data_IF_746525447832
#
_entry.id   IF_746525447832
#
_cell.length_a   1.000
_cell.length_b   1.000
_cell.length_c   1.000
_cell.angle_alpha   90.00
_cell.angle_beta   90.00
_cell.angle_gamma   90.00
#
_symmetry.space_group_name_H-M   'P 1'
#
loop_
_entity.id
_entity.type
_entity.pdbx_description
1 polymer ?
#
# COMPACT_ATOMS: atom_id res chain seq x y z
N UNK A 1 -15.64 13.07 -21.99
CA UNK A 1 -15.48 14.43 -21.51
C UNK A 1 -14.36 14.56 -20.05
N UNK A 2 -13.57 14.62 -20.06
CA UNK A 2 -12.32 15.08 -19.08
C UNK A 2 -12.85 14.45 -17.58
N UNK A 3 -12.32 13.57 -16.88
CA UNK A 3 -12.01 13.10 -15.61
C UNK A 3 -10.90 14.32 -15.39
N UNK A 4 -10.98 15.15 -14.27
CA UNK A 4 -9.91 15.76 -13.86
C UNK A 4 -9.58 15.37 -12.83
N UNK A 5 -8.33 15.35 -12.55
CA UNK A 5 -7.46 14.55 -11.41
C UNK A 5 -7.66 15.71 -10.57
N UNK A 6 -8.60 14.91 -9.35
CA UNK A 6 -8.57 15.22 -8.12
C UNK A 6 -6.88 15.14 -7.52
N UNK A 7 -5.51 15.81 -7.53
CA UNK A 7 -4.68 15.99 -6.87
C UNK A 7 -4.86 16.98 -6.13
N UNK A 8 -5.85 16.09 -4.36
CA UNK A 8 -5.92 17.14 -3.50
C UNK A 8 -4.17 17.90 -2.87
N UNK A 9 -3.22 18.49 -3.10
CA UNK A 9 -2.52 18.76 -2.38
C UNK A 9 -2.96 19.99 -1.28
N UNK A 10 -3.18 19.46 0.13
CA UNK A 10 -3.39 20.15 1.14
C UNK A 10 -1.62 20.65 0.94
N UNK A 11 -1.94 22.25 0.63
CA UNK A 11 -0.48 23.23 1.73
C UNK A 11 -0.91 22.80 3.02
N UNK A 12 -0.35 21.91 3.52
CA UNK A 12 -0.27 22.18 5.09
C UNK A 12 0.80 23.25 5.37
N UNK A 13 0.26 24.44 5.78
CA UNK A 13 0.82 26.08 6.41
C UNK A 13 0.96 25.86 8.12
N UNK A 14 2.48 25.03 8.15
CA UNK A 14 2.68 24.70 9.33
C UNK A 14 2.68 26.31 10.46
N UNK A 15 1.61 27.04 10.79
CA UNK A 15 1.46 27.69 12.05
C UNK A 15 1.95 27.32 13.36
N UNK A 16 3.16 26.65 13.56
CA UNK A 16 3.34 26.61 14.94
C UNK A 16 2.85 27.54 15.86
N UNK A 17 2.54 28.59 16.46
CA UNK A 17 2.92 28.65 17.71
C UNK A 17 4.00 28.29 18.56
N UNK A 18 5.10 29.51 19.03
CA UNK A 18 6.10 29.45 19.74
C UNK A 18 5.32 29.28 21.14
N UNK A 19 4.40 29.10 21.38
CA UNK A 19 4.00 29.08 23.37
C UNK A 19 3.61 27.60 22.75
N UNK A 20 3.91 27.19 24.29
CA UNK A 20 3.57 25.85 24.61
C UNK A 20 1.87 25.33 24.74
N UNK A 21 1.45 24.76 24.32
CA UNK A 21 0.05 24.17 24.07
C UNK A 21 -0.70 23.67 25.50
N UNK A 22 -1.63 24.79 25.54
CA UNK A 22 -2.38 24.26 26.82
C UNK A 22 -2.92 22.71 27.09
N UNK A 23 -2.95 22.06 27.89
CA UNK A 23 -3.34 20.97 28.01
C UNK A 23 -4.84 20.73 28.93
N UNK A 24 -5.76 20.40 28.27
CA UNK A 24 -7.13 20.51 28.53
C UNK A 24 -7.83 19.51 28.49
N UNK A 25 -8.28 18.99 29.68
CA UNK A 25 -8.62 17.50 30.36
C UNK A 25 -10.15 17.69 30.42
N UNK A 26 -10.73 16.67 29.67
CA UNK A 26 -12.24 16.77 29.73
C UNK A 26 -12.50 16.64 30.69
N UNK A 27 -13.84 17.32 31.81
CA UNK A 27 -14.70 16.90 32.74
C UNK A 27 -15.42 16.00 33.31
N UNK A 28 -15.51 14.58 32.45
CA UNK A 28 -16.12 13.50 32.53
C UNK A 28 -17.85 13.82 32.11
N UNK A 29 -18.11 14.86 31.79
CA UNK A 29 -19.97 14.92 31.31
C UNK A 29 -20.06 13.83 30.52
N UNK A 30 -21.30 13.21 30.68
CA UNK A 30 -21.78 12.53 29.36
C UNK A 30 -22.39 13.20 28.65
N UNK A 31 -22.34 14.09 28.25
CA UNK A 31 -22.54 15.11 27.06
C UNK A 31 -21.79 16.22 27.20
N UNK A 32 -20.99 16.63 26.27
CA UNK A 32 -19.94 17.92 25.87
C UNK A 32 -19.85 18.45 24.94
N UNK A 33 -19.40 19.48 25.28
CA UNK A 33 -19.10 20.42 24.06
C UNK A 33 -17.39 20.56 23.86
N UNK A 34 -16.63 21.02 22.29
CA UNK A 34 -15.67 21.41 22.14
C UNK A 34 -15.58 23.35 22.05
N UNK A 35 -16.76 23.75 22.11
CA UNK A 35 -17.71 24.86 21.97
C UNK A 35 -17.76 25.59 23.43
N UNK A 36 -17.73 24.41 24.53
CA UNK A 36 -17.95 25.52 25.82
C UNK A 36 -17.22 25.02 27.05
N UNK A 37 -16.49 25.85 27.71
CA UNK A 37 -14.89 26.25 28.44
C UNK A 37 -15.22 25.26 29.42
N UNK A 38 -16.35 25.10 29.78
CA UNK A 38 -17.20 24.28 31.04
C UNK A 38 -16.82 22.73 31.45
N UNK A 39 -16.38 22.26 29.90
CA UNK A 39 -15.86 21.03 29.87
C UNK A 39 -14.55 20.81 29.80
N UNK A 40 -13.86 21.84 29.68
CA UNK A 40 -12.61 21.74 29.54
C UNK A 40 -11.62 22.72 30.75
N UNK A 41 -12.21 22.66 32.03
CA UNK A 41 -11.31 23.56 33.17
C UNK A 41 -11.80 24.85 33.01
N UNK A 42 -12.40 25.77 31.87
CA UNK A 42 -13.13 27.04 31.82
C UNK A 42 -12.53 27.49 30.78
N UNK A 43 -11.62 26.58 29.86
CA UNK A 43 -10.91 27.19 28.86
C UNK A 43 -11.51 26.16 27.38
N UNK A 44 -12.66 27.41 26.18
CA UNK A 44 -12.85 26.42 25.54
C UNK A 44 -11.77 26.25 24.53
N UNK A 45 -11.11 24.99 24.07
CA UNK A 45 -10.63 24.11 23.17
C UNK A 45 -10.33 25.16 21.83
N UNK A 46 -8.83 24.84 21.42
CA UNK A 46 -8.70 25.73 20.40
C UNK A 46 -7.31 25.18 19.84
N UNK A 47 -6.68 25.90 18.52
CA UNK A 47 -5.58 25.39 18.22
C UNK A 47 -4.06 25.73 18.83
N UNK A 48 -4.13 26.16 20.38
CA UNK A 48 -3.51 25.69 21.21
C UNK A 48 -3.93 25.15 22.36
N UNK A 49 -4.49 24.22 22.34
CA UNK A 49 -4.72 23.29 22.69
C UNK A 49 -4.55 21.73 22.57
N UNK A 50 -3.60 21.37 23.69
CA UNK A 50 -3.82 19.72 23.48
C UNK A 50 -5.10 19.14 24.90
N UNK A 51 -5.47 18.31 23.72
CA UNK A 51 -6.76 17.58 24.54
C UNK A 51 -6.51 16.46 24.95
N UNK A 52 -6.93 16.08 26.36
CA UNK A 52 -6.60 14.63 26.97
C UNK A 52 -7.62 13.99 27.76
N UNK A 53 -8.05 12.70 27.12
CA UNK A 53 -8.71 11.56 27.86
C UNK A 53 -7.50 11.06 28.81
N UNK A 54 -8.03 11.17 30.17
CA UNK A 54 -6.79 10.79 31.23
C UNK A 54 -7.95 9.57 31.86
N UNK A 55 -9.29 8.86 31.96
CA UNK A 55 -9.95 8.71 32.65
C UNK A 55 -9.01 7.12 33.21
N UNK A 56 -9.51 6.60 34.54
CA UNK A 56 -8.17 5.57 34.94
C UNK A 56 -9.68 4.79 35.42
N UNK A 57 -10.55 4.63 35.75
CA UNK A 57 -11.65 4.09 35.59
C UNK A 57 -12.88 4.22 35.21
N UNK A 58 -13.15 4.67 33.62
CA UNK A 58 -14.03 5.06 33.08
C UNK A 58 -15.87 4.47 33.25
N UNK A 59 -16.77 4.80 33.45
CA UNK A 59 -17.76 4.23 33.95
C UNK A 59 -18.82 4.75 33.35
N UNK A 60 -18.68 6.19 32.50
CA UNK A 60 -19.39 6.84 32.09
C UNK A 60 -19.41 7.20 30.28
N UNK A 61 -20.30 7.14 29.10
CA UNK A 61 -20.05 7.53 27.60
C UNK A 61 -19.97 9.25 27.73
N UNK A 62 -18.92 9.30 26.87
CA UNK A 62 -18.85 10.99 26.44
C UNK A 62 -19.19 10.64 25.26
N UNK A 63 -20.21 11.69 24.67
CA UNK A 63 -20.93 12.38 23.49
C UNK A 63 -20.49 13.82 23.61
N UNK A 64 -19.20 13.98 22.31
CA UNK A 64 -18.74 15.66 22.83
C UNK A 64 -18.92 16.06 21.33
N UNK A 65 -19.67 17.09 21.39
CA UNK A 65 -20.09 17.93 19.98
C UNK A 65 -19.00 18.85 19.63
N UNK A 66 -18.53 18.79 17.87
CA UNK A 66 -17.36 19.35 17.60
C UNK A 66 -18.20 19.28 15.77
N UNK A 67 -19.53 19.62 15.78
CA UNK A 67 -20.08 19.79 14.62
C UNK A 67 -19.93 20.57 13.38
N UNK A 68 -19.69 21.55 14.34
CA UNK A 68 -19.62 22.77 13.63
C UNK A 68 -17.88 23.40 13.30
N UNK A 69 -17.50 22.18 13.22
CA UNK A 69 -15.84 21.72 13.10
C UNK A 69 -15.28 22.72 14.65
N UNK A 70 -13.68 22.19 14.46
CA UNK A 70 -13.04 22.93 15.56
C UNK A 70 -11.36 22.72 15.29
N UNK A 71 -10.36 23.16 15.80
CA UNK A 71 -8.92 23.28 15.63
C UNK A 71 -8.15 23.30 16.91
N UNK A 72 -7.76 22.13 17.10
CA UNK A 72 -6.54 21.89 18.13
C UNK A 72 -5.14 21.25 17.75
N UNK A 73 -4.59 21.74 19.15
CA UNK A 73 -2.93 21.44 18.57
C UNK A 73 -2.86 20.10 18.61
N UNK A 74 -3.58 18.73 19.65
CA UNK A 74 -3.39 17.70 19.69
C UNK A 74 -4.54 16.28 20.51
N UNK A 75 -4.43 15.14 20.33
CA UNK A 75 -5.49 14.90 21.04
C UNK A 75 -4.48 13.73 21.49
N UNK A 76 -5.13 13.23 22.79
CA UNK A 76 -4.74 11.82 23.71
C UNK A 76 -5.66 10.89 24.24
N UNK A 77 -5.64 10.01 23.95
CA UNK A 77 -6.52 9.35 25.12
C UNK A 77 -5.92 8.38 25.60
N UNK A 78 -5.32 8.54 26.61
CA UNK A 78 -4.95 7.23 27.71
C UNK A 78 -6.54 6.60 28.78
N UNK A 79 -7.37 6.73 28.52
CA UNK A 79 -8.65 6.24 29.14
C UNK A 79 -8.69 4.72 29.20
N UNK A 80 -8.83 4.53 30.25
CA UNK A 80 -9.16 2.93 31.13
C UNK A 80 -10.37 2.93 31.44
N UNK A 81 -11.36 2.01 30.84
CA UNK A 81 -12.50 1.57 30.84
C UNK A 81 -12.12 0.59 32.23
N UNK A 82 -13.22 0.74 33.39
CA UNK A 82 -13.15 -0.41 34.01
C UNK A 82 -14.33 -1.46 33.25
N UNK A 83 -13.29 -2.61 33.78
CA UNK A 83 -13.53 -3.91 32.77
C UNK A 83 -14.11 -5.21 33.90
N UNK A 84 -14.15 -4.28 35.00
CA UNK A 84 -14.55 -5.39 36.33
C UNK A 84 -15.49 -4.73 37.23
N UNK A 85 -16.35 -3.83 37.03
CA UNK A 85 -17.63 -3.27 37.79
C UNK A 85 -18.38 -4.34 37.57
N UNK A 86 -19.24 -4.66 39.42
CA UNK A 86 -20.15 -5.62 39.50
C UNK A 86 -21.33 -6.47 39.09
N UNK A 87 -22.00 -7.24 39.52
CA UNK A 87 -22.81 -8.03 38.95
C UNK A 87 -24.27 -7.14 37.77
N UNK A 88 -24.24 -7.14 36.71
CA UNK A 88 -25.04 -6.63 36.37
C UNK A 88 -24.36 -5.15 35.39
N UNK A 89 -23.72 -5.01 35.78
CA UNK A 89 -22.38 -4.06 34.80
C UNK A 89 -22.20 -4.77 33.09
N UNK A 90 -22.63 -3.84 32.17
CA UNK A 90 -21.75 -3.96 30.84
C UNK A 90 -20.78 -2.83 30.72
N UNK A 91 -19.94 -3.55 30.50
CA UNK A 91 -18.12 -3.02 30.61
C UNK A 91 -18.52 -2.32 28.63
N UNK A 92 -19.37 -2.76 28.11
CA UNK A 92 -20.03 -2.08 26.76
C UNK A 92 -20.32 -0.77 26.72
N UNK A 93 -20.10 0.02 26.34
CA UNK A 93 -20.28 1.36 25.94
C UNK A 93 -20.55 2.37 26.09
N UNK A 94 -18.91 2.42 27.35
CA UNK A 94 -17.66 3.86 27.75
C UNK A 94 -16.97 4.20 26.60
N UNK A 95 -17.91 4.51 25.33
CA UNK A 95 -16.97 5.27 24.54
C UNK A 95 -16.77 6.45 24.93
N UNK A 96 -15.67 7.55 23.69
CA UNK A 96 -15.39 8.66 23.84
C UNK A 96 -15.77 8.92 22.47
N UNK A 97 -17.26 10.01 21.84
CA UNK A 97 -17.65 9.57 20.81
C UNK A 97 -17.36 11.39 20.54
N UNK A 98 -16.85 11.79 19.46
CA UNK A 98 -16.61 12.74 19.28
C UNK A 98 -17.65 13.44 17.62
N UNK A 99 -18.75 13.94 17.90
CA UNK A 99 -19.77 14.09 16.66
C UNK A 99 -19.19 14.86 16.03
N UNK A 100 -19.13 14.68 14.62
CA UNK A 100 -18.46 15.64 13.35
C UNK A 100 -19.24 16.19 12.42
N UNK A 101 -19.36 17.26 12.23
CA UNK A 101 -20.35 17.72 10.83
C UNK A 101 -20.24 18.07 9.21
N UNK A 102 -20.59 19.23 8.98
CA UNK A 102 -20.38 19.00 7.81
C UNK A 102 -18.59 19.93 7.45
N UNK A 103 -18.65 20.93 8.97
CA UNK A 103 -17.09 21.27 8.96
C UNK A 103 -16.01 20.25 9.57
N UNK A 104 -14.30 20.60 9.21
CA UNK A 104 -14.18 19.80 9.15
C UNK A 104 -13.44 19.80 10.85
N UNK A 105 -13.31 18.82 11.65
CA UNK A 105 -12.35 18.32 12.88
C UNK A 105 -10.90 18.49 12.49
N UNK A 106 -10.01 19.27 12.95
CA UNK A 106 -8.79 19.53 13.03
C UNK A 106 -8.40 19.50 14.04
N UNK A 107 -6.96 18.26 14.01
CA UNK A 107 -5.97 18.25 14.82
C UNK A 107 -4.69 18.38 14.17
N UNK A 108 -3.87 19.99 14.45
CA UNK A 108 -2.35 20.08 13.47
C UNK A 108 -1.10 19.36 13.88
N UNK A 109 -1.25 18.62 14.81
CA UNK A 109 -0.47 17.56 15.19
C UNK A 109 -0.52 16.19 15.31
N UNK A 110 -0.49 15.82 16.56
CA UNK A 110 -0.74 14.01 16.44
C UNK A 110 -1.97 13.34 17.16
N UNK A 111 -2.25 12.82 17.10
CA UNK A 111 -3.51 11.88 17.74
C UNK A 111 -2.66 10.71 18.34
N UNK A 112 -2.83 10.21 19.50
CA UNK A 112 -2.37 9.07 20.58
C UNK A 112 -3.29 8.80 20.93
N UNK A 113 -3.69 7.38 20.70
CA UNK A 113 -4.70 6.40 21.23
C UNK A 113 -4.36 5.61 21.90
N UNK A 114 -3.91 5.33 23.05
CA UNK A 114 -3.56 4.56 24.27
C UNK A 114 -4.53 4.09 25.16
N UNK A 115 -5.70 3.31 24.30
CA UNK A 115 -6.59 3.21 25.70
C UNK A 115 -7.51 1.74 25.30
N UNK A 116 -8.03 1.33 26.72
CA UNK A 116 -8.37 0.04 26.17
C UNK A 116 -10.15 0.17 25.97
N UNK A 117 -10.74 0.76 25.29
CA UNK A 117 -11.73 0.57 24.71
C UNK A 117 -12.30 -0.59 23.86
N UNK A 118 -13.04 -0.72 24.13
CA UNK A 118 -13.39 -2.52 23.13
C UNK A 118 -14.78 -2.72 23.35
N UNK A 119 -15.24 -2.71 22.14
CA UNK A 119 -16.36 -2.79 21.44
C UNK A 119 -17.50 -1.49 21.28
N UNK A 120 -16.48 -0.35 22.16
CA UNK A 120 -17.10 0.82 22.32
C UNK A 120 -16.15 1.76 22.22
N UNK A 121 -15.76 1.67 21.15
CA UNK A 121 -14.26 2.42 20.73
C UNK A 121 -14.00 4.23 20.96
N UNK A 122 -13.03 4.60 20.85
CA UNK A 122 -12.49 6.09 21.10
C UNK A 122 -13.33 6.14 19.42
N UNK A 123 -14.03 7.04 19.17
CA UNK A 123 -14.92 7.60 17.70
C UNK A 123 -15.16 8.48 17.54
N UNK A 124 -14.83 8.91 16.10
CA UNK A 124 -15.15 9.62 15.22
C UNK A 124 -16.92 9.22 14.67
N UNK A 125 -17.68 10.19 14.70
CA UNK A 125 -19.06 10.01 14.20
C UNK A 125 -20.05 11.29 13.79
N UNK A 126 -20.32 10.96 12.16
CA UNK A 126 -21.07 12.20 11.65
C UNK A 126 -22.52 11.54 11.77
N UNK A 127 -23.75 12.54 11.41
CA UNK A 127 -24.87 12.58 11.65
C UNK A 127 -25.21 11.93 10.39
N UNK A 128 -24.85 11.63 9.11
CA UNK A 128 -25.32 10.96 7.89
C UNK A 128 -23.76 10.19 7.52
N UNK A 129 -24.09 9.45 6.30
CA UNK A 129 -22.92 8.92 5.60
C UNK A 129 -22.67 10.04 4.30
N UNK A 130 -21.11 10.32 4.39
CA UNK A 130 -20.63 11.30 3.08
C UNK A 130 -20.10 12.60 4.28
N UNK A 131 -20.50 12.43 4.93
CA UNK A 131 -20.41 13.60 6.18
C UNK A 131 -19.48 13.52 6.96
N UNK A 132 -18.87 14.71 7.44
CA UNK A 132 -17.34 14.06 8.55
C UNK A 132 -16.61 14.17 8.01
N UNK A 133 -15.24 15.24 8.41
CA UNK A 133 -14.04 15.43 7.76
C UNK A 133 -12.72 15.55 8.69
N UNK A 134 -12.06 14.57 9.23
CA UNK A 134 -11.01 14.35 10.01
C UNK A 134 -9.50 14.75 9.29
N UNK A 135 -9.02 15.70 9.81
CA UNK A 135 -7.66 15.96 9.24
C UNK A 135 -6.84 16.12 10.61
N UNK A 136 -5.97 15.23 10.24
CA UNK A 136 -4.20 14.99 11.09
C UNK A 136 -3.31 15.36 10.64
N UNK A 137 -2.53 16.53 11.07
CA UNK A 137 -1.51 17.34 10.97
C UNK A 137 -0.23 16.11 10.86
N UNK A 138 -0.31 16.04 11.78
CA UNK A 138 0.57 15.23 12.54
C UNK A 138 0.50 13.31 12.27
N UNK A 139 0.84 12.84 13.18
CA UNK A 139 0.95 11.05 13.31
C UNK A 139 -0.60 10.95 14.03
N UNK A 140 -0.83 9.52 13.51
CA UNK A 140 -1.96 8.34 14.29
C UNK A 140 -0.80 7.27 15.11
N UNK A 141 -1.23 7.55 16.21
CA UNK A 141 -0.11 6.64 17.06
C UNK A 141 -0.93 6.11 18.09
N UNK A 142 -1.52 4.28 17.32
CA UNK A 142 -2.44 3.65 18.09
C UNK A 142 -1.35 2.40 18.71
N UNK A 143 -1.83 2.60 20.05
CA UNK A 143 -0.44 1.43 21.09
C UNK A 143 -1.68 1.00 21.58
N UNK A 144 -0.86 0.30 23.11
CA UNK A 144 -1.42 -0.71 24.26
C UNK A 144 -1.82 0.01 25.21
N UNK A 145 -2.62 0.10 25.45
CA UNK A 145 -2.97 1.05 26.99
C UNK A 145 -2.13 1.07 28.18
N UNK A 146 -1.78 1.49 29.03
CA UNK A 146 -1.34 1.48 30.20
C UNK A 146 -1.49 0.82 31.17
N UNK A 147 -2.44 0.08 31.18
CA UNK A 147 -2.67 -1.12 31.73
C UNK A 147 -2.32 -3.02 31.33
N UNK A 148 -1.64 -2.54 30.08
CA UNK A 148 -1.22 -3.21 29.53
C UNK A 148 -2.37 -4.21 28.42
N UNK A 149 -3.61 -3.78 28.27
CA UNK A 149 -5.06 -4.41 27.74
C UNK A 149 -5.19 -3.53 26.50
N UNK A 150 -5.34 -4.50 25.38
CA UNK A 150 -6.27 -3.87 24.12
C UNK A 150 -7.25 -2.76 23.98
N UNK A 151 -7.23 -1.90 22.96
CA UNK A 151 -8.63 -1.09 22.67
C UNK A 151 -8.69 -1.35 21.37
N UNK A 152 -9.32 -0.50 21.10
CA UNK A 152 -10.23 -0.07 19.50
C UNK A 152 -10.94 1.45 19.53
N UNK A 153 -10.47 2.06 18.05
CA UNK A 153 -10.33 3.29 17.69
C UNK A 153 -11.18 2.87 16.80
N UNK A 154 -11.99 4.07 16.14
CA UNK A 154 -13.10 4.10 15.04
C UNK A 154 -13.25 5.03 14.45
N UNK A 155 -12.77 5.50 13.08
CA UNK A 155 -13.16 6.84 12.66
C UNK A 155 -14.58 6.38 11.69
N UNK A 156 -15.42 6.61 11.99
CA UNK A 156 -16.78 6.59 11.53
C UNK A 156 -18.06 5.69 11.93
N UNK A 157 -18.20 5.99 13.25
CA UNK A 157 -19.15 5.00 14.05
C UNK A 157 -20.32 5.41 13.48
N UNK A 158 -20.93 4.07 13.30
CA UNK A 158 -22.29 4.19 11.95
C UNK A 158 -22.83 4.51 10.98
N UNK A 159 -21.97 5.77 10.65
CA UNK A 159 -21.97 6.17 9.45
C UNK A 159 -20.77 6.91 8.57
N UNK A 160 -20.74 6.20 7.39
CA UNK A 160 -19.60 6.32 6.24
C UNK A 160 -18.97 7.83 6.65
N UNK A 161 -17.61 8.10 7.14
CA UNK A 161 -16.96 9.52 6.85
C UNK A 161 -16.55 9.79 5.56
N UNK A 162 -16.80 10.96 5.11
CA UNK A 162 -16.18 11.42 4.03
C UNK A 162 -14.85 11.31 3.90
N UNK A 163 -14.23 11.51 4.46
CA UNK A 163 -12.62 11.38 4.32
C UNK A 163 -11.92 11.63 6.24
N UNK A 164 -10.60 11.05 5.84
CA UNK A 164 -9.80 11.05 7.14
C UNK A 164 -8.41 11.37 6.06
N UNK A 165 -7.76 12.33 7.22
CA UNK A 165 -6.35 12.71 6.35
C UNK A 165 -5.42 13.15 7.72
N UNK A 166 -4.68 12.06 7.30
CA UNK A 166 -2.82 12.27 8.51
C UNK A 166 -2.14 12.87 7.21
N UNK A 167 -1.46 13.67 7.84
CA UNK A 167 -0.13 14.03 7.46
C UNK A 167 1.67 13.92 7.51
N UNK A 168 1.21 12.88 8.53
CA UNK A 168 2.70 12.14 9.31
C UNK A 168 1.79 10.70 8.74
N UNK A 169 2.21 10.05 10.09
CA UNK A 169 2.31 7.85 9.70
C UNK A 169 1.57 7.60 10.52
N UNK A 170 1.14 6.84 10.24
CA UNK A 170 0.47 5.56 11.03
C UNK A 170 0.75 4.43 11.95
N UNK A 171 1.07 4.42 13.17
CA UNK A 171 1.79 3.43 14.30
C UNK A 171 0.96 3.18 14.47
N UNK A 172 0.79 1.24 14.08
CA UNK A 172 -0.24 0.50 14.72
C UNK A 172 0.57 -0.30 15.52
N UNK A 173 0.48 -0.25 16.55
CA UNK A 173 1.12 -1.33 17.88
C UNK A 173 0.41 -2.46 18.12
N UNK A 174 -0.75 -2.25 18.87
CA UNK A 174 -1.07 -3.42 19.67
C UNK A 174 -3.08 -2.83 19.96
N UNK A 175 -3.74 -1.97 19.33
CA UNK A 175 -5.04 -1.44 19.16
C UNK A 175 -5.54 -1.89 17.77
N UNK A 176 -7.01 -2.03 18.14
CA UNK A 176 -8.10 -2.48 16.53
C UNK A 176 -8.06 -1.33 16.34
N UNK A 177 -7.42 -0.52 15.18
CA UNK A 177 -7.56 0.50 14.44
C UNK A 177 -8.53 0.65 13.37
N UNK A 178 -9.83 0.98 13.11
CA UNK A 178 -10.95 0.88 12.53
C UNK A 178 -10.77 1.89 11.42
N UNK A 179 -11.56 2.12 10.24
CA UNK A 179 -11.62 3.08 9.70
C UNK A 179 -13.48 2.56 8.80
N UNK A 180 -14.38 3.31 8.62
CA UNK A 180 -15.19 3.15 8.10
C UNK A 180 -15.43 5.00 7.29
N UNK A 181 -14.63 5.09 6.59
CA UNK A 181 -14.46 6.32 5.74
C UNK A 181 -14.55 5.62 4.10
N UNK A 182 -15.03 7.00 3.10
CA UNK A 182 -15.29 7.20 1.82
C UNK A 182 -13.55 7.16 1.03
N UNK A 183 -12.63 8.06 2.26
CA UNK A 183 -11.39 8.58 1.72
C UNK A 183 -10.39 8.09 3.22
N UNK A 184 -9.88 7.66 2.84
CA UNK A 184 -8.23 7.53 3.89
C UNK A 184 -6.85 8.45 3.25
N UNK A 185 -6.26 9.10 3.41
CA UNK A 185 -5.29 9.72 2.65
C UNK A 185 -4.34 9.74 4.11
N UNK A 186 -2.39 8.84 4.16
CA UNK A 186 -1.70 9.12 5.10
C UNK A 186 -0.61 9.36 4.22
N UNK A 187 0.36 10.44 4.48
CA UNK A 187 0.83 11.28 3.65
C UNK A 187 2.42 10.44 3.87
N UNK A 188 2.67 10.07 5.17
CA UNK A 188 3.99 8.93 5.82
C UNK A 188 3.26 7.50 5.43
N UNK A 189 3.96 6.60 6.23
CA UNK A 189 4.09 5.63 6.45
C UNK A 189 2.98 4.81 7.51
N UNK A 190 2.37 3.93 7.13
CA UNK A 190 1.88 2.88 8.12
C UNK A 190 2.81 2.06 8.75
N UNK A 191 2.66 1.96 9.65
CA UNK A 191 3.88 1.23 10.48
C UNK A 191 2.86 0.28 11.13
N UNK A 192 2.32 -0.93 10.12
CA UNK A 192 1.63 -2.36 11.02
C UNK A 192 2.71 -3.31 11.55
N UNK A 193 3.05 -3.05 12.91
CA UNK A 193 4.16 -3.97 13.79
C UNK A 193 2.92 -4.61 14.70
N UNK A 194 1.64 -4.21 14.65
CA UNK A 194 0.86 -5.76 15.64
C UNK A 194 -0.47 -4.86 15.43
N UNK A 195 -1.63 -5.22 16.76
CA UNK A 195 -2.75 -5.17 16.11
C UNK A 195 -3.75 -5.37 15.57
N UNK A 196 -4.37 -4.66 15.24
CA UNK A 196 -5.79 -5.15 14.31
C UNK A 196 -5.92 -3.80 13.11
N UNK A 197 -5.72 -3.76 11.75
CA UNK A 197 -6.27 -2.66 11.02
C UNK A 197 -7.65 -3.33 10.34
N UNK A 198 -8.76 -2.44 10.18
CA UNK A 198 -9.75 -2.36 9.25
C UNK A 198 -9.74 -1.35 8.17
N UNK A 199 -9.91 -1.28 7.27
CA UNK A 199 -9.37 0.10 6.36
C UNK A 199 -11.11 -0.04 5.91
N UNK A 200 -11.91 -0.96 5.97
CA UNK A 200 -13.32 -0.79 5.89
C UNK A 200 -14.72 -1.13 6.57
N UNK A 201 -14.60 -0.50 8.22
CA UNK A 201 -15.40 -1.53 9.28
C UNK A 201 -16.64 -1.58 8.90
N UNK A 202 -17.43 -2.03 9.06
CA UNK A 202 -18.90 -1.98 8.94
C UNK A 202 -19.88 -2.53 7.72
N UNK A 203 -20.99 -2.11 6.97
CA UNK A 203 -21.49 -2.19 5.78
C UNK A 203 -21.89 -1.22 4.85
N UNK A 204 -21.49 -1.64 3.49
CA UNK A 204 -21.70 -0.29 2.31
C UNK A 204 -21.85 -1.69 1.31
N UNK A 205 -22.46 -1.06 0.71
CA UNK A 205 -23.13 -1.22 -0.74
C UNK A 205 -22.62 0.07 -2.10
N UNK A 206 -22.51 -0.28 -3.30
CA UNK A 206 -22.29 0.76 -4.33
C UNK A 206 -21.34 1.62 -3.72
N UNK A 207 -20.03 1.31 -3.30
CA UNK A 207 -18.84 2.81 -2.66
C UNK A 207 -18.08 2.38 -3.60
N UNK A 208 -17.32 3.59 -3.89
CA UNK A 208 -16.09 3.66 -4.27
C UNK A 208 -15.11 4.43 -3.18
N UNK A 209 -14.21 3.46 -2.72
CA UNK A 209 -13.58 3.72 -1.44
C UNK A 209 -11.62 3.67 -2.10
N UNK A 210 -11.27 4.98 -1.73
CA UNK A 210 -9.82 5.51 -1.78
C UNK A 210 -9.10 5.33 -0.83
N UNK A 211 -7.97 4.25 -0.21
CA UNK A 211 -7.18 4.88 0.60
C UNK A 211 -5.82 4.94 -0.10
N UNK A 212 -5.08 6.00 0.35
CA UNK A 212 -3.51 6.01 -0.10
C UNK A 212 -2.42 6.43 1.35
N UNK A 213 -1.31 5.29 1.39
CA UNK A 213 -0.35 6.12 1.77
C UNK A 213 0.80 5.93 1.33
N UNK A 214 1.96 6.70 2.07
CA UNK A 214 3.32 7.24 1.40
C UNK A 214 4.01 6.28 1.98
N UNK A 215 3.97 4.79 1.43
CA UNK A 215 4.08 3.41 2.21
C UNK A 215 3.82 2.58 2.92
N UNK A 216 3.66 0.75 3.22
CA UNK A 216 3.03 0.49 3.97
C UNK A 216 4.51 -0.26 4.57
N UNK A 217 4.34 -0.59 5.69
CA UNK A 217 5.34 -1.98 6.54
C UNK A 217 5.03 -2.44 7.51
N UNK A 218 4.92 -3.90 6.95
CA UNK A 218 4.51 -4.89 7.73
C UNK A 218 4.88 -6.33 7.44
N UNK A 219 5.09 -7.29 8.30
CA UNK A 219 4.90 -8.56 8.31
C UNK A 219 4.10 -9.62 8.82
N UNK A 220 3.31 -10.61 8.01
CA UNK A 220 2.46 -11.32 7.87
C UNK A 220 1.20 -10.99 8.76
N UNK A 221 1.08 -9.80 7.95
CA UNK A 221 -0.14 -8.90 8.48
C UNK A 221 -1.65 -9.08 7.35
N UNK A 222 -2.90 -9.05 8.03
CA UNK A 222 -3.78 -9.12 7.36
C UNK A 222 -4.56 -7.61 7.55
N UNK A 223 -4.86 -6.93 6.29
CA UNK A 223 -5.83 -5.97 6.33
C UNK A 223 -6.71 -6.01 5.71
N UNK A 224 -7.97 -5.61 6.84
CA UNK A 224 -9.36 -6.60 6.89
C UNK A 224 -10.28 -4.95 6.33
N UNK A 225 -11.59 -5.48 5.74
CA UNK A 225 -12.42 -5.03 5.02
C UNK A 225 -13.53 -5.48 5.24
N UNK A 226 -14.86 -4.70 5.68
CA UNK A 226 -16.29 -5.76 5.80
C UNK A 226 -15.88 -5.71 7.42
N UNK A 227 -17.65 -6.44 7.94
CA UNK A 227 -17.56 -6.64 8.72
C UNK A 227 -18.08 -5.74 10.21
N UNK A 228 -19.29 -6.09 10.24
CA UNK A 228 -20.49 -5.47 11.53
C UNK A 228 -20.94 -6.97 12.15
N UNK A 229 -20.15 -7.95 13.26
CA UNK A 229 -20.59 -8.90 13.73
C UNK A 229 -22.31 -9.07 13.90
N UNK A 230 -22.86 -7.95 14.37
CA UNK A 230 -24.02 -8.01 14.82
C UNK A 230 -25.20 -8.00 13.69
N UNK A 231 -24.18 -7.26 12.67
CA UNK A 231 -25.59 -7.11 11.22
C UNK A 231 -25.04 -8.40 10.23
N UNK A 232 -24.23 -9.23 10.66
CA UNK A 232 -23.55 -9.91 9.33
C UNK A 232 -24.14 -9.66 7.40
N UNK A 233 -23.54 -7.63 7.62
CA UNK A 233 -23.74 -7.05 6.75
C UNK A 233 -22.14 -6.58 5.81
N UNK A 234 -21.54 -7.21 5.03
CA UNK A 234 -20.33 -6.78 4.52
C UNK A 234 -20.56 -5.60 3.36
N UNK A 235 -19.51 -5.57 2.60
CA UNK A 235 -19.24 -4.43 1.63
C UNK A 235 -19.88 -5.69 -0.10
N UNK A 236 -20.56 -4.82 0.07
CA UNK A 236 -21.00 -4.76 -1.75
C UNK A 236 -21.20 -4.36 -2.83
N UNK A 237 -21.20 -4.89 -4.16
CA UNK A 237 -20.97 -4.19 -5.64
C UNK A 237 -19.82 -2.97 -5.45
N UNK A 238 -18.69 -3.08 -4.62
CA UNK A 238 -18.29 -1.64 -4.19
C UNK A 238 -16.75 -2.13 -5.14
N UNK A 239 -15.94 -0.97 -4.60
CA UNK A 239 -14.76 -1.08 -4.89
C UNK A 239 -13.60 -0.02 -4.04
N UNK A 240 -12.62 -0.77 -3.62
CA UNK A 240 -11.68 -0.33 -3.05
C UNK A 240 -10.20 -0.46 -3.73
N UNK A 241 -9.60 1.02 -3.46
CA UNK A 241 -8.07 1.09 -4.44
C UNK A 241 -7.42 1.49 -2.90
N UNK A 242 -6.47 0.74 -2.95
CA UNK A 242 -5.44 0.95 -2.28
C UNK A 242 -3.95 1.37 -2.79
N UNK A 243 -3.38 2.97 -2.77
CA UNK A 243 -2.78 3.67 -3.43
C UNK A 243 -1.44 4.03 -2.54
N UNK A 244 -0.15 3.49 -3.01
CA UNK A 244 0.91 3.53 -2.70
C UNK A 244 1.87 4.76 -3.33
N UNK A 245 1.87 6.11 -2.75
CA UNK A 245 2.49 7.00 -2.44
C UNK A 245 4.11 7.32 -2.60
N UNK A 246 4.68 6.26 -2.05
CA UNK A 246 5.94 5.88 -1.78
C UNK A 246 7.43 7.25 -2.46
N UNK A 247 7.95 8.03 -1.51
CA UNK A 247 8.98 8.54 -1.40
C UNK A 247 10.28 7.97 -0.93
N UNK A 248 10.87 6.73 -0.31
CA UNK A 248 11.57 6.00 0.14
C UNK A 248 11.05 4.31 -0.09
N UNK A 249 11.61 3.91 0.96
CA UNK A 249 11.41 1.94 0.91
C UNK A 249 10.29 1.94 2.06
N UNK A 250 9.33 1.02 1.51
CA UNK A 250 8.33 0.32 2.26
C UNK A 250 8.35 -1.07 2.02
N UNK A 251 7.92 -1.88 3.06
CA UNK A 251 7.79 -3.77 2.75
C UNK A 251 6.50 -4.13 3.26
N UNK A 252 5.61 -4.65 2.66
CA UNK A 252 4.54 -5.42 3.69
C UNK A 252 4.62 -7.13 2.86
N UNK A 253 4.13 -8.21 3.62
CA UNK A 253 4.02 -9.31 3.81
C UNK A 253 2.81 -9.42 4.18
N UNK A 254 1.70 -9.91 3.59
CA UNK A 254 0.28 -10.16 4.04
C UNK A 254 -0.73 -10.83 3.37
N UNK A 255 -2.15 -10.11 3.45
CA UNK A 255 -3.18 -10.50 2.74
C UNK A 255 -4.25 -9.24 2.62
N UNK A 256 -5.53 -9.77 2.14
CA UNK A 256 -6.64 -8.77 2.18
C UNK A 256 -7.25 -10.19 3.23
N UNK A 257 -8.24 -9.69 3.45
CA UNK A 257 -9.32 -10.71 4.27
C UNK A 257 -10.83 -9.57 4.24
N UNK A 258 -11.99 -10.37 5.04
CA UNK A 258 -13.13 -10.04 5.79
C UNK A 258 -13.48 -10.15 6.88
N UNK A 259 -13.27 -9.08 7.34
CA UNK A 259 -13.52 -8.88 9.04
C UNK A 259 -14.34 -9.98 9.87
N UNK A 260 -16.16 -10.03 9.09
CA UNK A 260 -16.71 -10.92 9.54
C UNK A 260 -17.53 -11.97 8.39
N UNK A 261 -17.76 -12.99 8.87
CA UNK A 261 -18.89 -14.09 8.47
C UNK A 261 -19.73 -13.28 7.93
N UNK A 262 -20.09 -13.30 6.52
CA UNK A 262 -21.47 -12.87 5.55
C UNK A 262 -20.99 -13.18 4.65
N UNK A 263 -22.16 -12.58 3.62
CA UNK A 263 -22.16 -12.09 2.14
C UNK A 263 -21.48 -11.02 1.63
N UNK A 264 -20.07 -10.75 1.27
CA UNK A 264 -19.55 -10.26 0.14
C UNK A 264 -19.93 -10.70 -1.30
N UNK A 265 -20.07 -9.71 -1.98
CA UNK A 265 -20.65 -9.71 -3.30
C UNK A 265 -20.32 -8.89 -4.47
N UNK A 266 -19.49 -9.16 -5.51
CA UNK A 266 -18.97 -8.60 -6.50
C UNK A 266 -18.14 -7.11 -6.23
N UNK A 267 -17.42 -7.18 -5.01
CA UNK A 267 -15.97 -6.32 -4.76
C UNK A 267 -15.20 -6.28 -5.14
N UNK A 268 -14.27 -5.18 -6.46
CA UNK A 268 -13.74 -5.46 -6.80
C UNK A 268 -12.04 -4.72 -5.97
N UNK A 269 -10.54 -5.56 -5.49
CA UNK A 269 -9.87 -4.61 -4.58
C UNK A 269 -8.73 -3.99 -5.67
N UNK A 270 -8.21 -3.09 -5.38
CA UNK A 270 -7.15 -2.62 -6.92
C UNK A 270 -6.36 -2.02 -5.84
N UNK A 271 -4.85 -2.28 -6.32
CA UNK A 271 -3.40 -2.04 -5.67
C UNK A 271 -2.77 -1.06 -7.22
N UNK A 272 -2.26 0.42 -6.40
CA UNK A 272 -1.43 1.26 -7.09
C UNK A 272 -0.83 1.61 -6.42
N UNK A 273 0.82 1.09 -7.37
CA UNK A 273 2.00 2.32 -7.49
C UNK A 273 1.86 3.14 -7.69
N UNK A 274 1.97 4.59 -7.23
CA UNK A 274 2.47 5.88 -7.79
C UNK A 274 2.85 7.14 -6.47
N UNK A 275 4.23 5.94 -6.99
CA UNK A 275 5.71 6.97 -5.99
C UNK A 275 6.09 7.76 -6.83
N UNK A 276 7.17 8.65 -6.03
CA UNK A 276 8.32 9.18 -7.00
C UNK A 276 9.74 8.39 -7.43
N UNK A 277 10.13 8.69 -8.13
CA UNK A 277 11.32 7.74 -8.75
C UNK A 277 11.76 6.74 -8.16
N UNK A 278 12.05 8.08 -6.36
CA UNK A 278 12.81 6.79 -5.21
C UNK A 278 11.97 5.86 -4.72
N UNK A 279 10.86 5.97 -4.94
CA UNK A 279 9.91 5.54 -4.31
C UNK A 279 9.80 3.80 -4.35
N UNK A 280 9.98 3.14 -3.37
CA UNK A 280 9.85 1.36 -3.50
C UNK A 280 8.80 1.00 -2.29
N UNK A 281 7.67 -0.02 -3.08
CA UNK A 281 7.32 -0.75 -2.31
C UNK A 281 7.13 -1.86 -2.50
N UNK A 282 7.26 -3.00 -1.62
CA UNK A 282 7.49 -4.62 -1.43
C UNK A 282 6.55 -4.67 -1.27
N UNK A 283 5.48 -5.16 -2.13
CA UNK A 283 4.39 -6.28 -1.70
C UNK A 283 4.12 -7.81 -1.86
N UNK A 284 3.92 -8.43 -0.90
CA UNK A 284 4.13 -9.62 -0.83
C UNK A 284 2.58 -10.21 -0.44
N UNK A 285 1.87 -10.58 -1.58
CA UNK A 285 0.60 -11.16 -1.31
C UNK A 285 1.00 -12.51 -0.67
N UNK A 286 0.62 -12.96 0.66
CA UNK A 286 0.32 -14.08 0.96
C UNK A 286 -1.02 -14.53 1.47
N UNK A 287 -2.21 -13.90 1.34
CA UNK A 287 -3.19 -13.89 1.26
C UNK A 287 -3.64 -15.03 0.63
N UNK A 288 -5.09 -15.40 1.17
CA UNK A 288 -5.97 -16.62 0.84
C UNK A 288 -7.61 -15.79 0.23
N UNK A 289 -7.93 -15.33 0.61
CA UNK A 289 -9.30 -15.13 0.65
C UNK A 289 -9.44 -13.89 0.37
N UNK A 290 -8.81 -13.02 -0.26
CA UNK A 290 -9.21 -11.64 -1.24
C UNK A 290 -7.86 -11.93 -1.91
N UNK A 291 -8.02 -11.21 -3.28
CA UNK A 291 -6.81 -10.99 -4.20
C UNK A 291 -7.31 -9.42 -5.07
N UNK A 292 -5.97 -9.12 -5.23
CA UNK A 292 -6.54 -7.47 -6.38
C UNK A 292 -6.79 -8.09 -7.51
N UNK A 293 -7.80 -7.26 -7.99
CA UNK A 293 -8.59 -7.73 -9.31
C UNK A 293 -7.50 -6.67 -10.01
N UNK A 294 -6.80 -5.47 -10.13
CA UNK A 294 -6.16 -4.87 -10.62
C UNK A 294 -5.32 -4.58 -9.69
N UNK A 295 -4.14 -4.32 -10.58
CA UNK A 295 -2.61 -4.08 -9.96
C UNK A 295 -2.02 -3.11 -11.11
N UNK A 296 -2.05 -1.57 -10.47
CA UNK A 296 -1.37 -0.44 -11.49
C UNK A 296 -0.36 0.00 -11.21
N UNK A 297 0.87 0.12 -12.04
CA UNK A 297 2.08 0.82 -12.06
C UNK A 297 2.29 2.04 -12.72
N UNK A 298 2.52 3.43 -11.78
CA UNK A 298 2.33 4.13 -12.56
C UNK A 298 3.44 4.96 -12.53
N UNK A 299 4.19 5.01 -11.26
CA UNK A 299 5.30 5.83 -10.86
C UNK A 299 5.99 5.03 -9.95
N UNK A 300 7.49 5.02 -9.55
CA UNK A 300 7.89 4.21 -8.34
C UNK A 300 8.29 2.81 -8.79
N UNK A 301 9.04 2.19 -7.85
CA UNK A 301 8.95 0.93 -7.68
C UNK A 301 7.93 -0.15 -7.35
N UNK A 302 7.85 -0.89 -7.85
CA UNK A 302 6.47 -1.98 -7.20
C UNK A 302 7.65 -3.89 -7.22
N UNK A 303 7.94 -3.78 -6.15
CA UNK A 303 8.43 -4.98 -6.00
C UNK A 303 7.05 -6.43 -5.44
N UNK A 304 6.29 -6.93 -6.52
CA UNK A 304 5.59 -7.37 -6.11
C UNK A 304 5.68 -8.63 -6.89
N UNK A 305 4.64 -9.97 -5.32
CA UNK A 305 4.86 -11.23 -5.37
C UNK A 305 3.56 -11.70 -5.09
N UNK A 306 2.84 -12.83 -5.66
CA UNK A 306 1.90 -13.15 -5.46
C UNK A 306 1.59 -14.51 -6.25
N UNK A 307 1.26 -15.39 -5.66
CA UNK A 307 1.33 -16.88 -5.66
C UNK A 307 -0.05 -17.35 -6.60
N UNK A 308 -1.09 -16.14 -6.17
CA UNK A 308 -2.44 -16.69 -6.62
C UNK A 308 -2.78 -16.42 -8.25
N UNK A 309 -1.95 -15.85 -8.42
CA UNK A 309 -2.19 -15.26 -9.95
C UNK A 309 -3.53 -14.68 -10.73
N UNK A 310 -3.90 -14.36 -9.97
CA UNK A 310 -5.71 -13.74 -10.63
C UNK A 310 -5.55 -12.13 -10.80
N UNK A 311 -4.67 -11.46 -10.30
CA UNK A 311 -5.07 -10.29 -10.95
C UNK A 311 -4.81 -9.61 -12.44
N UNK A 312 -5.12 -8.69 -12.94
CA UNK A 312 -4.80 -7.95 -14.11
C UNK A 312 -3.60 -7.00 -13.72
N UNK A 313 -2.31 -6.95 -14.83
CA UNK A 313 -1.79 -6.00 -13.88
C UNK A 313 -1.08 -4.71 -15.13
N UNK A 314 -1.55 -3.89 -15.02
CA UNK A 314 -1.35 -2.57 -15.52
C UNK A 314 -0.27 -1.80 -15.19
N UNK A 315 0.60 -1.52 -15.96
CA UNK A 315 2.21 -0.97 -16.44
C UNK A 315 2.03 0.20 -17.20
N UNK A 316 1.88 1.23 -16.28
CA UNK A 316 1.51 2.53 -17.26
C UNK A 316 3.20 3.46 -16.97
N UNK A 317 3.67 3.03 -16.05
CA UNK A 317 4.98 3.93 -15.98
C UNK A 317 5.32 3.14 -14.97
N UNK A 318 6.64 4.11 -14.32
CA UNK A 318 7.13 3.31 -12.95
C UNK A 318 8.05 1.73 -12.93
N UNK A 319 8.56 1.67 -12.42
CA UNK A 319 8.83 -0.17 -12.61
C UNK A 319 8.52 -1.25 -11.60
N UNK A 320 8.05 -2.57 -12.42
CA UNK A 320 7.48 -3.29 -11.48
C UNK A 320 9.26 -4.77 -11.52
N UNK A 321 8.80 -5.60 -10.07
CA UNK A 321 10.09 -6.15 -10.26
C UNK A 321 9.12 -7.36 -9.81
N UNK A 322 9.38 -8.77 -9.56
CA UNK A 322 8.72 -9.56 -9.22
C UNK A 322 9.86 -10.15 -8.23
N UNK A 323 9.64 -9.67 -7.09
CA UNK A 323 10.80 -9.55 -5.80
C UNK A 323 9.77 -9.64 -4.40
N UNK A 324 10.42 -10.33 -3.51
CA UNK A 324 9.69 -10.84 -2.25
C UNK A 324 10.32 -9.77 -1.32
N UNK A 325 9.60 -9.91 0.04
CA UNK A 325 10.51 -9.07 1.39
C UNK A 325 11.77 -9.54 1.69
N UNK A 326 12.13 -11.17 1.76
CA UNK A 326 13.06 -11.85 1.87
C UNK A 326 13.98 -11.97 0.70
N UNK A 327 13.66 -12.10 -0.43
CA UNK A 327 14.43 -12.79 -1.44
C UNK A 327 14.36 -11.41 -2.49
N UNK A 328 15.48 -11.02 -3.12
CA UNK A 328 15.97 -10.68 -4.51
C UNK A 328 15.27 -11.30 -5.38
N UNK A 329 15.04 -12.64 -5.13
CA UNK A 329 14.34 -12.69 -6.71
C UNK A 329 12.88 -14.22 -6.12
N UNK A 330 12.15 -13.72 -6.73
CA UNK A 330 10.37 -14.30 -6.59
C UNK A 330 10.21 -14.54 -8.17
N UNK A 331 8.76 -15.62 -7.99
CA UNK A 331 8.39 -15.79 -8.98
C UNK A 331 6.75 -15.21 -9.15
N UNK A 332 6.31 -13.76 -9.46
CA UNK A 332 5.22 -13.62 -9.49
C UNK A 332 4.02 -14.35 -10.78
N UNK A 333 2.92 -14.91 -9.91
CA UNK A 333 2.05 -14.63 -10.71
C UNK A 333 0.65 -14.01 -10.97
N UNK A 334 -0.10 -13.63 -12.30
CA UNK A 334 -0.14 -12.89 -12.41
C UNK A 334 -1.56 -13.50 -13.51
N UNK A 335 -2.85 -12.99 -14.31
CA UNK A 335 -3.90 -12.87 -14.89
C UNK A 335 -3.33 -12.71 -16.33
N UNK A 336 -3.04 -11.11 -16.36
CA UNK A 336 -2.44 -10.99 -17.45
C UNK A 336 -1.59 -9.39 -17.40
N UNK A 337 -0.67 -8.68 -18.55
CA UNK A 337 0.13 -7.55 -18.40
C UNK A 337 -0.68 -6.77 -19.85
N UNK A 338 -0.79 -5.52 -19.09
CA UNK A 338 -1.34 -4.86 -20.25
C UNK A 338 0.04 -3.58 -19.98
N UNK A 339 0.41 -3.33 -20.70
CA UNK A 339 1.82 -2.75 -21.03
C UNK A 339 1.85 -1.57 -21.83
N UNK A 340 1.59 -0.30 -21.57
CA UNK A 340 1.79 0.82 -21.52
C UNK A 340 2.99 1.20 -21.67
N UNK A 341 3.53 1.98 -20.38
CA UNK A 341 4.85 2.11 -20.19
C UNK A 341 5.77 2.25 -18.92
N UNK A 342 6.87 2.14 -19.23
CA UNK A 342 8.00 1.79 -17.89
C UNK A 342 8.88 0.49 -18.16
N UNK A 343 9.09 0.34 -16.69
CA UNK A 343 10.26 -1.06 -16.75
C UNK A 343 9.59 -2.20 -15.82
N UNK A 344 9.98 -3.03 -16.54
CA UNK A 344 9.72 -4.63 -15.90
C UNK A 344 11.30 -5.03 -16.07
N UNK A 345 11.78 -4.92 -14.08
CA UNK A 345 12.97 -5.30 -13.88
C UNK A 345 13.48 -7.13 -13.30
N UNK A 346 14.28 -8.02 -13.63
CA UNK A 346 14.55 -9.21 -13.00
C UNK A 346 15.73 -9.24 -12.71
N UNK A 347 15.79 -9.66 -11.35
CA UNK A 347 16.90 -10.12 -10.41
C UNK A 347 17.33 -11.66 -10.76
N UNK A 348 18.51 -11.73 -11.63
CA UNK A 348 19.04 -12.98 -12.41
C UNK A 348 20.13 -13.39 -11.31
N UNK A 349 20.34 -14.93 -11.25
CA UNK A 349 21.01 -15.68 -10.64
C UNK A 349 21.59 -16.75 -11.11
N UNK A 350 23.06 -17.55 -10.66
CA UNK A 350 23.52 -18.60 -11.37
C UNK A 350 22.64 -19.90 -10.76
N UNK A 351 21.19 -19.54 -11.56
CA UNK A 351 20.43 -20.95 -11.44
C UNK A 351 19.04 -20.03 -12.32
N UNK A 352 18.98 -20.84 -13.32
CA UNK A 352 18.19 -20.09 -14.01
C UNK A 352 16.70 -20.42 -13.72
N UNK A 353 16.79 -21.64 -12.77
CA UNK A 353 15.02 -21.97 -12.39
C UNK A 353 15.01 -21.19 -11.30
N UNK A 354 15.97 -20.78 -10.36
CA UNK A 354 15.45 -19.72 -9.35
C UNK A 354 15.74 -18.42 -9.56
N UNK A 355 15.58 -17.72 -10.58
CA UNK A 355 15.75 -16.24 -11.08
C UNK A 355 14.67 -15.39 -10.91
N UNK A 356 14.50 -14.40 -11.30
CA UNK A 356 13.17 -13.68 -11.22
C UNK A 356 12.64 -14.34 -12.25
N UNK A 357 10.95 -14.08 -12.33
CA UNK A 357 9.99 -14.82 -13.32
C UNK A 357 8.85 -14.11 -13.13
N UNK A 358 7.92 -13.99 -14.26
CA UNK A 358 6.57 -13.51 -14.14
C UNK A 358 6.26 -14.96 -14.56
N UNK A 359 4.69 -15.60 -14.44
CA UNK A 359 3.96 -16.66 -15.07
C UNK A 359 2.66 -15.75 -15.09
N UNK A 360 2.11 -15.35 -16.29
CA UNK A 360 0.78 -15.55 -17.46
C UNK A 360 -0.05 -16.52 -17.52
N UNK A 361 -1.57 -16.50 -16.84
CA UNK A 361 -2.34 -17.49 -17.20
C UNK A 361 -2.78 -16.98 -18.50
N UNK A 362 -2.74 -15.84 -19.03
CA UNK A 362 -3.56 -14.90 -20.29
C UNK A 362 -2.42 -14.11 -21.08
N UNK A 363 -2.59 -12.92 -21.65
CA UNK A 363 -1.79 -12.35 -22.68
C UNK A 363 -0.53 -11.46 -21.84
N UNK A 364 0.72 -11.15 -22.61
CA UNK A 364 1.17 -9.93 -22.25
C UNK A 364 0.97 -9.27 -23.63
N UNK A 365 0.38 -7.89 -23.42
CA UNK A 365 -0.34 -7.10 -24.29
C UNK A 365 0.36 -6.07 -24.24
N UNK A 366 1.26 -4.89 -25.13
CA UNK A 366 1.29 -3.50 -25.52
C UNK A 366 -0.25 -3.18 -25.34
N UNK A 367 -0.78 -2.09 -24.99
CA UNK A 367 -1.78 -1.03 -25.13
C UNK A 367 -1.08 0.42 -25.95
N UNK A 368 -1.90 1.32 -26.33
CA UNK A 368 -1.35 2.24 -26.69
C UNK A 368 -0.68 3.06 -25.45
N UNK A 369 0.11 4.40 -25.85
CA UNK A 369 0.81 5.03 -24.58
C UNK A 369 0.08 5.93 -24.59
N UNK A 370 -0.36 5.76 -23.39
CA UNK A 370 -1.24 6.66 -22.28
C UNK A 370 -0.30 8.20 -22.11
N UNK A 371 0.94 7.87 -22.10
CA UNK A 371 2.04 9.18 -21.46
C UNK A 371 2.59 9.29 -22.91
N UNK A 372 3.00 11.11 -23.50
CA UNK A 372 3.76 11.03 -24.92
C UNK A 372 5.02 10.95 -24.75
N UNK A 373 5.37 9.97 -25.34
CA UNK A 373 7.24 9.76 -25.34
C UNK A 373 7.09 8.20 -24.27
N UNK A 374 6.33 7.64 -23.76
CA UNK A 374 6.51 6.59 -22.74
C UNK A 374 7.12 5.41 -23.53
N UNK A 375 8.23 4.77 -22.95
CA UNK A 375 9.29 3.75 -23.16
C UNK A 375 8.68 2.29 -22.46
N UNK A 376 8.86 1.20 -23.03
CA UNK A 376 8.65 0.18 -22.36
C UNK A 376 10.16 -0.57 -22.07
N UNK A 377 10.60 -0.57 -20.98
CA UNK A 377 11.94 -1.18 -20.47
C UNK A 377 11.80 -2.29 -19.81
N UNK A 378 12.85 -3.26 -20.62
CA UNK A 378 13.50 -4.28 -19.73
C UNK A 378 15.16 -4.01 -18.83
N UNK A 379 14.69 -4.51 -17.55
CA UNK A 379 16.29 -4.56 -16.80
C UNK A 379 16.69 -5.81 -16.95
N UNK A 380 17.74 -6.23 -17.00
CA UNK A 380 18.24 -7.28 -15.71
C UNK A 380 19.25 -6.94 -14.85
N UNK A 381 19.42 -7.28 -13.78
CA UNK A 381 20.00 -7.21 -12.35
C UNK A 381 20.71 -7.84 -12.00
N UNK A 382 21.92 -8.04 -12.37
CA UNK A 382 22.94 -9.22 -11.87
C UNK A 382 23.99 -8.03 -10.08
N UNK A 383 24.27 -8.63 -9.90
CA UNK A 383 25.03 -8.76 -8.58
C UNK A 383 26.50 -8.24 -9.47
N UNK A 384 26.83 -8.81 -10.37
CA UNK A 384 28.34 -8.66 -10.79
C UNK A 384 28.47 -9.39 -12.24
N UNK A 385 28.52 -8.61 -13.65
CA UNK A 385 28.80 -9.06 -14.63
C UNK A 385 29.60 -10.68 -14.77
N UNK A 386 30.68 -10.01 -14.32
CA UNK A 386 31.92 -11.51 -14.39
C UNK A 386 31.48 -12.52 -13.65
N UNK A 387 30.10 -12.69 -12.69
CA UNK A 387 30.09 -13.67 -11.76
C UNK A 387 29.25 -13.81 -13.07
N UNK A 388 28.03 -13.15 -13.72
CA UNK A 388 27.42 -14.53 -15.32
C UNK A 388 28.10 -14.42 -16.07
N UNK A 389 29.72 -13.95 -16.12
CA UNK A 389 30.32 -14.47 -17.32
C UNK A 389 31.03 -15.79 -16.81
N UNK A 390 31.77 -15.68 -15.61
CA UNK A 390 32.34 -17.28 -14.93
C UNK A 390 31.30 -18.18 -15.34
N UNK A 391 29.86 -17.80 -14.99
CA UNK A 391 29.03 -19.12 -15.00
C UNK A 391 28.47 -19.34 -16.47
N UNK A 392 28.64 -18.43 -17.34
CA UNK A 392 28.32 -18.75 -18.82
C UNK A 392 29.26 -19.92 -19.75
N UNK A 393 30.77 -19.51 -18.40
CA UNK A 393 32.04 -20.41 -18.73
C UNK A 393 31.80 -21.48 -18.32
N UNK A 394 31.30 -21.87 -16.98
CA UNK A 394 30.74 -23.05 -16.61
C UNK A 394 30.31 -24.09 -16.89
N UNK A 395 28.96 -23.20 -17.62
CA UNK A 395 28.34 -23.99 -18.07
C UNK A 395 29.03 -24.32 -19.64
N UNK A 396 29.86 -23.68 -20.14
CA UNK A 396 30.27 -24.78 -21.68
C UNK A 396 29.42 -24.32 -22.49
N UNK A 397 29.01 -22.79 -22.47
CA UNK A 397 28.24 -22.18 -23.51
C UNK A 397 27.03 -21.68 -23.50
N UNK A 398 26.25 -20.69 -24.02
CA UNK A 398 24.89 -19.69 -23.85
C UNK A 398 24.16 -20.28 -22.79
N UNK A 399 23.57 -19.72 -22.09
CA UNK A 399 22.56 -19.70 -20.79
C UNK A 399 21.09 -19.11 -21.05
N UNK A 400 20.25 -19.66 -21.13
CA UNK A 400 18.83 -19.01 -21.48
C UNK A 400 18.00 -18.96 -20.40
N UNK A 401 17.62 -18.42 -19.98
CA UNK A 401 16.27 -18.00 -18.74
C UNK A 401 15.14 -17.74 -19.58
N UNK A 402 14.16 -18.10 -18.75
CA UNK A 402 12.58 -17.95 -18.85
C UNK A 402 12.38 -16.39 -18.22
N UNK A 403 11.79 -15.24 -18.38
CA UNK A 403 11.56 -14.76 -17.53
C UNK A 403 10.05 -13.87 -17.52
N UNK A 404 9.36 -14.20 -18.77
CA UNK A 404 7.84 -14.06 -18.34
C UNK A 404 7.26 -15.47 -19.79
N UNK A 405 6.28 -16.25 -18.73
CA UNK A 405 5.48 -16.82 -19.77
C UNK A 405 4.04 -16.39 -19.72
N UNK A 406 3.64 -16.65 -20.67
CA UNK A 406 2.18 -15.86 -21.01
C UNK A 406 1.47 -17.25 -22.35
N UNK A 407 0.33 -16.82 -22.21
CA UNK A 407 -0.99 -17.36 -23.32
C UNK A 407 -0.50 -17.02 -24.78
N UNK A 408 -0.26 -15.85 -25.08
CA UNK A 408 -0.22 -15.49 -25.96
C UNK A 408 0.15 -13.53 -26.16
N UNK A 409 1.06 -13.15 -27.13
CA UNK A 409 1.64 -11.53 -26.94
C UNK A 409 1.69 -11.10 -28.23
N UNK A 410 1.19 -9.48 -28.20
CA UNK A 410 1.40 -9.17 -29.38
C UNK A 410 2.76 -8.82 -29.62
N UNK A 411 3.70 -8.80 -28.37
CA UNK A 411 5.18 -7.91 -28.20
C UNK A 411 6.47 -8.65 -28.99
N UNK A 412 6.69 -7.62 -29.37
CA UNK A 412 8.06 -7.84 -30.70
C UNK A 412 9.38 -7.46 -29.78
N UNK A 413 10.40 -7.42 -30.23
CA UNK A 413 11.87 -6.58 -29.63
C UNK A 413 11.57 -5.28 -29.82
N UNK A 414 11.40 -4.98 -31.31
CA UNK A 414 11.04 -3.69 -31.78
C UNK A 414 10.30 -2.60 -30.81
N UNK A 415 9.31 -3.34 -29.84
CA UNK A 415 8.47 -2.84 -28.66
C UNK A 415 9.70 -2.22 -27.64
N UNK A 416 10.18 -3.07 -27.07
CA UNK A 416 10.87 -2.53 -25.68
C UNK A 416 12.54 -2.76 -26.04
N UNK A 417 12.67 -1.51 -25.04
CA UNK A 417 14.13 -1.17 -25.02
C UNK A 417 15.02 -2.00 -23.88
N UNK A 418 16.10 -3.16 -24.69
CA UNK A 418 16.95 -3.47 -23.35
C UNK A 418 17.84 -3.13 -22.67
N UNK A 419 18.24 -3.60 -21.31
CA UNK A 419 19.40 -3.44 -21.10
C UNK A 419 20.39 -3.97 -21.62
N UNK A 420 21.51 -3.39 -21.61
CA UNK A 420 23.06 -4.37 -21.82
C UNK A 420 23.69 -4.65 -20.65
N UNK A 421 24.54 -5.38 -20.67
CA UNK A 421 25.76 -5.72 -19.80
C UNK A 421 26.80 -5.76 -20.25
N UNK A 422 27.73 -5.40 -20.18
CA UNK A 422 29.07 -5.44 -20.66
C UNK A 422 29.50 -6.75 -20.45
N UNK A 423 30.51 -6.94 -22.04
CA UNK A 423 31.13 -8.07 -21.63
C UNK A 423 30.05 -9.46 -22.23
N UNK A 424 29.18 -9.42 -22.11
CA UNK A 424 27.72 -9.92 -22.33
C UNK A 424 27.23 -10.18 -23.67
N UNK A 425 26.97 -11.26 -25.15
CA UNK A 425 26.08 -11.18 -25.52
C UNK A 425 24.66 -11.66 -24.98
N UNK A 426 23.53 -10.63 -25.65
CA UNK A 426 22.42 -10.68 -24.94
C UNK A 426 21.39 -11.11 -26.37
N UNK A 427 20.93 -12.02 -26.49
CA UNK A 427 19.65 -12.70 -27.39
C UNK A 427 18.04 -12.45 -26.63
N UNK A 428 17.67 -11.79 -27.17
CA UNK A 428 16.39 -11.44 -26.67
C UNK A 428 15.02 -12.18 -27.64
N UNK A 429 14.07 -13.10 -26.95
CA UNK A 429 13.25 -13.70 -27.99
C UNK A 429 11.63 -13.38 -27.41
N UNK A 430 10.83 -13.17 -27.61
CA UNK A 430 9.40 -13.26 -27.73
C UNK A 430 9.00 -14.06 -28.69
N UNK A 431 8.65 -15.23 -27.65
CA UNK A 431 8.19 -16.46 -28.57
C UNK A 431 6.88 -16.50 -28.53
N UNK A 432 6.77 -17.61 -28.93
CA UNK A 432 5.02 -18.31 -29.20
C UNK A 432 4.30 -18.11 -27.74
N UNK A 433 5.06 -18.36 -26.32
CA UNK A 433 4.74 -18.34 -25.01
C UNK A 433 5.19 -18.27 -24.34
N UNK A 434 6.24 -17.81 -24.07
CA UNK A 434 7.46 -16.98 -23.74
C UNK A 434 8.44 -16.20 -23.84
N UNK A 435 8.59 -15.49 -23.09
CA UNK A 435 9.75 -14.02 -23.40
C UNK A 435 11.33 -14.71 -22.62
N UNK A 436 12.30 -15.23 -23.59
CA UNK A 436 13.33 -15.88 -23.24
C UNK A 436 14.56 -14.86 -23.75
N UNK A 437 15.33 -14.80 -22.57
CA UNK A 437 16.96 -14.35 -22.76
C UNK A 437 18.04 -15.06 -22.92
N UNK A 438 19.03 -15.20 -23.79
CA UNK A 438 19.99 -15.85 -23.51
C UNK A 438 21.37 -15.24 -24.00
N UNK A 439 22.13 -15.72 -22.49
CA UNK A 439 23.04 -15.01 -22.61
C UNK A 439 24.70 -15.73 -22.93
N UNK A 440 25.36 -15.09 -23.05
CA UNK A 440 26.71 -15.45 -24.17
C UNK A 440 27.71 -15.17 -23.93
N UNK A 441 28.88 -15.45 -23.91
CA UNK A 441 29.89 -14.20 -23.65
C UNK A 441 30.47 -13.42 -25.00
N UNK A 442 31.05 -12.48 -25.19
CA UNK A 442 31.34 -11.74 -26.27
C UNK A 442 32.42 -12.34 -27.02
N UNK A 443 33.00 -12.88 -27.80
CA UNK A 443 34.36 -13.55 -28.29
C UNK A 443 35.38 -12.89 -28.50
N UNK A 444 36.32 -13.26 -28.26
CA UNK A 444 37.18 -12.49 -27.32
C UNK A 444 38.14 -12.40 -29.31
N UNK A 445 38.97 -10.89 -29.54
CA UNK A 445 39.39 -10.42 -30.40
C UNK A 445 40.19 -11.24 -31.44
N UNK A 446 41.11 -12.46 -30.27
CA UNK A 446 41.65 -13.67 -30.96
C UNK A 446 40.93 -14.61 -31.78
N UNK A 447 39.81 -14.81 -31.06
CA UNK A 447 39.16 -15.72 -31.77
C UNK A 447 38.18 -15.58 -32.63
N UNK A 448 37.74 -14.00 -32.76
CA UNK A 448 37.60 -13.32 -34.11
C UNK A 448 38.35 -13.48 -35.18
N UNK A 449 38.92 -12.91 -34.93
CA UNK A 449 40.59 -12.99 -36.01
C UNK A 449 40.94 -14.18 -36.30
N UNK A 450 41.04 -15.57 -35.63
CA UNK A 450 40.81 -16.75 -36.13
C UNK A 450 39.63 -17.34 -37.30
N UNK A 451 38.41 -16.92 -36.59
CA UNK A 451 37.69 -17.01 -37.77
C UNK A 451 37.56 -16.51 -38.69
N UNK A 452 37.27 -15.22 -38.92
CA UNK A 452 37.78 -14.39 -40.40
C UNK A 452 39.06 -14.97 -40.89
N UNK A 453 39.97 -15.42 -40.62
CA UNK A 453 40.94 -16.07 -41.31
C UNK A 453 41.34 -17.35 -41.89
N UNK A 454 39.68 -18.08 -40.96
CA UNK A 454 39.68 -19.62 -41.51
C UNK A 454 38.45 -19.21 -42.56
N UNK A 455 37.96 -18.30 -42.29
CA UNK A 455 36.66 -17.81 -43.70
C UNK A 455 37.46 -16.88 -45.17
N UNK A 456 38.96 -16.57 -44.61
CA UNK A 456 39.64 -15.82 -45.83
C UNK A 456 40.46 -17.21 -46.57
N UNK A 457 40.70 -17.94 -45.51
CA UNK A 457 41.56 -19.36 -46.13
C UNK A 457 40.54 -20.10 -47.21
N UNK A 458 39.41 -20.60 -46.55
CA UNK A 458 38.19 -20.72 -47.43
C UNK A 458 37.55 -20.37 -48.51
N UNK A 459 37.71 -19.13 -48.46
CA UNK A 459 37.48 -18.38 -49.92
C UNK A 459 38.54 -18.55 -50.65
N UNK A 460 39.94 -18.08 -50.42
CA UNK A 460 41.05 -18.40 -50.93
C UNK A 460 41.01 -19.71 -52.10
N UNK A 461 40.42 -20.64 -51.00
CA UNK A 461 41.01 -22.01 -51.65
C UNK A 461 39.71 -22.24 -52.77
N UNK A 462 38.46 -22.07 -52.39
CA UNK A 462 37.70 -21.18 -53.57
C UNK A 462 37.78 -20.89 -55.03
N UNK A 463 38.49 -19.99 -54.52
CA UNK A 463 39.09 -18.87 -55.43
C UNK A 463 39.91 -19.43 -56.35
N UNK A 464 40.54 -20.36 -55.90
CA UNK A 464 41.87 -21.44 -56.53
C UNK A 464 41.24 -22.50 -57.51
N UNK A 465 39.41 -23.04 -57.27
CA UNK A 465 39.35 -23.99 -57.60
C UNK A 465 38.27 -23.72 -58.92
N UNK A 466 38.11 -22.29 -59.32
CA UNK A 466 37.61 -21.09 -60.21
C UNK A 466 38.95 -21.06 -61.20
#
# INVERSE_FOLDING_TARGET
MNSRDFICSTLFAAAASLASAETLTYNRAESGSFYDGSYWSGTVPSSSSDILFNDTNKEVAYEIDATEGVTINSLTDNSITNRTAHEGYIPWGNNIVIKVGESTFTILNDITLASNHNYAPFAFKSSSDGVGRVEIGGNIIAKEASDGSKGESLFGDGNLLQSVTVGGNIELQNMRLRFHTQNLSVAGILNYSGGQLNLFYGSGSNQTLSYSFGGINGTDKTIYFGGNPDSKHMLQNSTATITLTNSGTARFSGGLKYDADGVAENNGFNLVMNGTSSGVQYWEDTGSDMTFSDVTVKGGKLNYYSNLGTSAIYLEGGTLSPASLTGEVAVLKAESIAWDAGKISFDLIEDTAASDKISLSHALSKTSFSVVGGTREIELVVADAYDIAAWIETNGGPITYTLIEYSSTDMTNSDVIFTQIDGINIEWNFGETALTVTLGLVPEPAEAAVALGAIAVAFAALRRRR
#
